data_IF_065413499856
#
_entry.id   IF_065413499856
#
_cell.length_a   1.000
_cell.length_b   1.000
_cell.length_c   1.000
_cell.angle_alpha   90.00
_cell.angle_beta   90.00
_cell.angle_gamma   90.00
#
_symmetry.space_group_name_H-M   'P 1'
#
loop_
_entity.id
_entity.type
_entity.pdbx_description
1 polymer ?
#
# COMPACT_ATOMS: atom_id res chain seq x y z
N UNK A 1 -13.24 -0.38 -16.02
CA UNK A 1 -13.15 -1.54 -15.21
C UNK A 1 -11.98 -1.30 -14.18
N UNK A 2 -11.92 -0.82 -12.98
CA UNK A 2 -10.81 -0.74 -12.02
C UNK A 2 -11.26 -1.81 -11.08
N UNK A 3 -9.73 -2.44 -11.40
CA UNK A 3 -9.81 -3.66 -10.61
C UNK A 3 -9.14 -3.93 -9.48
N UNK A 4 -9.09 -4.14 -8.64
CA UNK A 4 -8.48 -4.15 -7.65
C UNK A 4 -8.31 -5.33 -6.68
N UNK A 5 -7.34 -5.81 -5.73
CA UNK A 5 -7.17 -6.97 -5.03
C UNK A 5 -6.06 -6.23 -3.80
N UNK A 6 -6.47 -7.21 -2.56
CA UNK A 6 -5.56 -7.01 -1.71
C UNK A 6 -4.58 -8.47 -1.45
N UNK A 7 -3.29 -7.90 -1.21
CA UNK A 7 -2.11 -8.56 -1.29
C UNK A 7 -1.06 -8.64 -0.03
N UNK A 8 -0.42 -9.77 0.43
CA UNK A 8 0.47 -9.87 1.30
C UNK A 8 1.82 -9.58 0.22
N UNK A 9 3.22 -8.88 0.61
CA UNK A 9 4.37 -8.39 0.14
C UNK A 9 4.94 -9.73 0.80
N UNK A 10 5.45 -10.57 0.03
CA UNK A 10 6.51 -11.76 0.13
C UNK A 10 7.55 -11.66 0.11
N UNK A 11 8.28 -10.97 -0.96
CA UNK A 11 9.71 -10.46 -0.78
C UNK A 11 10.21 -9.94 -2.56
N UNK A 12 11.05 -10.09 -2.76
CA UNK A 12 11.84 -9.49 -3.96
C UNK A 12 12.53 -10.73 -4.72
N UNK A 13 12.64 -11.07 -5.86
CA UNK A 13 13.40 -12.05 -6.64
C UNK A 13 13.84 -11.30 -7.75
N UNK A 14 14.36 -11.54 -8.93
CA UNK A 14 15.20 -10.99 -10.25
C UNK A 14 14.50 -11.98 -11.08
N UNK A 15 14.18 -11.94 -12.38
CA UNK A 15 13.40 -12.74 -13.22
C UNK A 15 14.13 -12.18 -14.78
N UNK A 16 14.54 -13.10 -15.51
CA UNK A 16 15.12 -12.47 -17.16
C UNK A 16 13.74 -12.70 -17.86
N UNK A 17 13.67 -11.22 -18.39
CA UNK A 17 12.61 -11.43 -19.54
C UNK A 17 12.97 -11.84 -21.20
N UNK A 18 12.58 -12.32 -21.81
CA UNK A 18 12.21 -12.53 -23.30
C UNK A 18 13.61 -12.08 -24.06
N UNK A 19 14.08 -10.64 -23.94
CA UNK A 19 15.15 -9.93 -24.48
C UNK A 19 16.32 -10.80 -23.62
N UNK A 20 16.64 -11.10 -22.07
CA UNK A 20 17.87 -11.46 -21.93
C UNK A 20 17.77 -10.53 -20.99
N UNK A 21 17.03 -9.49 -20.21
CA UNK A 21 16.92 -8.31 -19.52
C UNK A 21 16.38 -8.70 -18.01
N UNK A 22 17.73 -8.57 -17.22
CA UNK A 22 17.21 -8.42 -15.85
C UNK A 22 16.34 -8.14 -14.89
N UNK A 23 14.98 -8.16 -14.74
CA UNK A 23 13.83 -7.11 -14.11
C UNK A 23 13.96 -7.92 -12.65
N UNK A 24 14.27 -6.59 -12.24
CA UNK A 24 13.84 -6.69 -10.48
C UNK A 24 12.08 -6.72 -9.88
N UNK A 25 11.82 -7.79 -9.62
CA UNK A 25 10.05 -7.56 -9.38
C UNK A 25 10.11 -8.35 -7.93
N UNK A 26 8.86 -7.34 -7.06
CA UNK A 26 8.00 -7.85 -6.15
C UNK A 26 7.48 -9.13 -5.84
N UNK A 27 7.50 -10.09 -5.10
CA UNK A 27 6.27 -11.17 -4.94
C UNK A 27 5.42 -10.58 -3.92
N UNK A 28 4.21 -10.80 -5.05
CA UNK A 28 3.01 -10.40 -3.67
C UNK A 28 2.04 -11.26 -3.83
N UNK A 29 1.82 -12.40 -2.98
CA UNK A 29 0.68 -13.12 -2.62
C UNK A 29 -0.88 -12.68 -2.91
N UNK A 30 -1.69 -12.43 -3.86
CA UNK A 30 -2.93 -11.68 -4.09
C UNK A 30 -3.80 -12.57 -4.11
N UNK A 31 -4.67 -12.63 -2.61
CA UNK A 31 -6.11 -13.37 -3.02
C UNK A 31 -5.70 -14.72 -2.22
N UNK A 32 -6.58 -15.81 -2.12
CA UNK A 32 -8.14 -15.37 -2.38
C UNK A 32 -9.05 -14.21 -1.59
N UNK A 33 -9.75 -13.20 -2.56
CA UNK A 33 -10.33 -11.93 -1.66
C UNK A 33 -11.47 -12.61 -1.24
N UNK A 34 -12.65 -12.15 -0.50
CA UNK A 34 -13.72 -12.69 -0.84
C UNK A 34 -14.54 -11.19 -0.49
N UNK A 35 -15.95 -11.12 -0.61
CA UNK A 35 -16.24 -10.03 -1.14
C UNK A 35 -17.13 -10.12 0.48
N UNK A 36 -17.23 -9.26 1.03
CA UNK A 36 -18.26 -9.36 2.49
C UNK A 36 -19.47 -8.29 2.50
N UNK A 37 -19.26 -7.18 1.56
CA UNK A 37 -20.83 -6.66 1.47
C UNK A 37 -20.36 -5.59 0.28
N UNK A 38 -21.55 -5.54 -0.46
CA UNK A 38 -21.47 -4.85 -2.06
C UNK A 38 -22.50 -3.26 -0.76
N UNK A 39 -21.70 -2.15 -1.39
CA UNK A 39 -22.36 -0.99 -1.13
C UNK A 39 -22.98 -0.05 -2.26
N UNK A 40 -24.43 0.10 -1.92
CA UNK A 40 -25.22 1.00 -3.09
C UNK A 40 -25.01 2.39 -2.83
N UNK A 41 -25.47 3.16 -3.79
CA UNK A 41 -25.75 4.82 -3.52
C UNK A 41 -26.77 4.60 -2.67
N UNK A 42 -28.25 4.25 -2.61
CA UNK A 42 -29.24 4.35 -2.10
C UNK A 42 -29.13 3.75 -0.47
N UNK A 43 -28.06 2.42 -0.07
CA UNK A 43 -27.70 2.46 1.01
C UNK A 43 -26.78 3.17 2.01
N UNK A 44 -25.82 3.09 1.33
CA UNK A 44 -23.82 3.79 1.93
C UNK A 44 -23.89 5.45 1.48
N UNK A 45 -25.14 5.82 0.50
CA UNK A 45 -24.62 7.34 -0.33
C UNK A 45 -23.55 7.20 -1.31
N UNK A 46 -22.60 5.98 -1.51
CA UNK A 46 -21.81 5.67 -2.39
C UNK A 46 -21.36 4.04 -3.09
N UNK A 47 -21.27 4.29 -4.03
CA UNK A 47 -20.51 2.96 -4.78
C UNK A 47 -19.50 2.16 -4.03
N UNK A 48 -19.55 1.10 -3.39
CA UNK A 48 -17.78 0.34 -3.24
C UNK A 48 -18.11 -1.38 -2.84
N UNK A 49 -17.43 -2.13 -2.81
CA UNK A 49 -17.11 -3.18 -2.79
C UNK A 49 -16.10 -3.38 -1.46
N UNK A 50 -16.78 -4.03 -0.23
CA UNK A 50 -15.96 -4.20 0.92
C UNK A 50 -15.37 -6.03 0.19
N UNK A 51 -13.67 -6.17 0.61
CA UNK A 51 -13.32 -7.46 0.28
C UNK A 51 -12.29 -7.79 1.40
N UNK A 52 -12.61 -8.90 2.01
CA UNK A 52 -12.17 -9.20 3.02
C UNK A 52 -10.48 -10.28 2.90
N UNK A 53 -9.73 -9.91 3.24
CA UNK A 53 -8.44 -10.96 3.01
C UNK A 53 -7.68 -11.05 4.40
N UNK A 54 -7.19 -12.52 4.01
CA UNK A 54 -6.64 -13.31 5.04
C UNK A 54 -7.58 -13.91 6.60
N UNK A 55 -7.50 -15.55 6.67
CA UNK A 55 -8.17 -16.34 7.90
C UNK A 55 -7.94 -15.56 8.87
N UNK A 56 -8.87 -15.62 9.86
CA UNK A 56 -8.87 -15.08 11.45
C UNK A 56 -9.81 -16.55 11.78
N UNK A 57 -9.03 -16.91 12.79
CA UNK A 57 -9.70 -17.86 13.94
C UNK A 57 -10.42 -16.91 14.44
N UNK A 58 -11.76 -18.06 14.67
CA UNK A 58 -13.35 -17.34 15.19
C UNK A 58 -12.95 -16.95 17.06
N UNK A 59 -11.97 -17.06 17.53
CA UNK A 59 -12.24 -16.50 18.45
C UNK A 59 -11.10 -15.50 19.16
N UNK A 60 -10.74 -15.04 18.44
CA UNK A 60 -9.40 -13.77 17.68
C UNK A 60 -10.98 -12.46 17.46
N UNK A 61 -11.81 -12.74 16.63
CA UNK A 61 -13.12 -11.90 15.75
C UNK A 61 -13.88 -11.48 17.45
N UNK A 62 -14.43 -10.13 17.44
CA UNK A 62 -15.03 -9.33 18.08
C UNK A 62 -16.29 -9.79 17.38
N UNK A 63 -17.53 -9.73 18.33
CA UNK A 63 -18.56 -10.22 18.35
C UNK A 63 -19.85 -9.31 16.76
N UNK A 64 -19.27 -7.65 16.93
CA UNK A 64 -19.53 -7.36 15.75
C UNK A 64 -19.20 -7.56 14.36
N UNK A 65 -18.15 -7.55 14.14
CA UNK A 65 -17.39 -8.33 13.04
C UNK A 65 -17.82 -9.88 12.44
N UNK A 66 -17.94 -10.56 14.31
CA UNK A 66 -18.46 -11.67 13.42
C UNK A 66 -19.96 -11.89 12.82
N UNK A 67 -20.74 -10.88 13.57
CA UNK A 67 -22.45 -10.69 13.01
C UNK A 67 -21.95 -10.04 11.50
N UNK A 68 -21.11 -9.62 11.03
CA UNK A 68 -21.14 -9.23 9.99
C UNK A 68 -20.60 -10.16 8.44
N UNK A 69 -19.65 -10.85 9.43
CA UNK A 69 -18.98 -11.81 8.39
C UNK A 69 -20.42 -12.89 7.84
N UNK A 70 -21.20 -13.40 9.54
CA UNK A 70 -21.87 -14.35 9.47
C UNK A 70 -23.18 -13.79 8.85
N UNK A 71 -23.44 -12.36 8.55
CA UNK A 71 -24.09 -12.13 7.67
C UNK A 71 -24.17 -11.87 6.16
N UNK A 72 -23.10 -11.78 6.12
CA UNK A 72 -22.35 -12.40 4.35
C UNK A 72 -22.36 -13.61 4.14
N UNK A 73 -22.31 -14.86 4.99
CA UNK A 73 -22.17 -16.51 4.44
C UNK A 73 -20.19 -16.30 4.79
N UNK A 74 -19.47 -15.24 4.99
CA UNK A 74 -18.22 -16.05 4.75
C UNK A 74 -17.49 -15.64 5.48
N UNK A 75 -16.41 -17.04 5.67
CA UNK A 75 -15.17 -16.97 6.61
C UNK A 75 -14.53 -15.26 7.19
N UNK A 76 -14.57 -15.39 8.44
CA UNK A 76 -13.42 -14.80 9.33
C UNK A 76 -12.38 -13.93 8.68
N UNK A 77 -12.23 -12.57 8.33
CA UNK A 77 -10.97 -12.49 7.69
C UNK A 77 -10.19 -11.64 8.39
N UNK A 78 -8.68 -10.96 8.49
CA UNK A 78 -7.93 -10.08 8.95
C UNK A 78 -8.26 -9.15 9.15
N UNK A 79 -8.11 -9.22 7.58
CA UNK A 79 -7.76 -7.57 6.80
C UNK A 79 -9.16 -7.23 6.05
N UNK A 80 -10.40 -6.04 6.16
CA UNK A 80 -11.01 -5.57 5.36
C UNK A 80 -10.85 -4.15 5.06
N UNK A 81 -10.87 -4.01 3.87
CA UNK A 81 -11.14 -3.02 2.75
C UNK A 81 -11.64 -2.64 2.16
N UNK A 82 -12.25 -1.43 1.49
CA UNK A 82 -12.82 -0.96 0.74
C UNK A 82 -12.38 -0.49 -0.37
N UNK A 83 -12.92 -0.93 -1.80
CA UNK A 83 -12.83 -0.53 -3.40
C UNK A 83 -14.14 0.18 -3.59
N UNK A 84 -13.86 1.61 -3.42
CA UNK A 84 -14.85 2.36 -4.69
C UNK A 84 -14.20 2.06 -6.12
N UNK A 85 -15.46 1.31 -6.26
CA UNK A 85 -15.42 0.66 -7.98
C UNK A 85 -16.73 1.53 -8.57
N UNK A 86 -16.47 1.81 -9.76
CA UNK A 86 -17.42 2.62 -10.53
C UNK A 86 -18.48 0.97 -10.84
N UNK A 87 -18.22 0.07 -11.02
CA UNK A 87 -18.94 -1.04 -11.41
C UNK A 87 -19.03 -2.48 -10.30
N UNK A 88 -19.44 -1.33 -9.23
CA UNK A 88 -19.45 -2.18 -8.00
C UNK A 88 -20.48 -3.03 -7.62
N UNK A 89 -21.69 -3.30 -8.64
CA UNK A 89 -22.97 -4.08 -8.38
C UNK A 89 -22.73 -5.08 -9.03
N UNK A 90 -21.67 -5.40 -9.93
CA UNK A 90 -21.54 -6.27 -10.98
C UNK A 90 -20.67 -7.42 -9.78
N UNK A 91 -20.21 -7.43 -8.77
CA UNK A 91 -19.84 -8.23 -7.93
C UNK A 91 -20.88 -8.80 -6.84
N UNK A 92 -20.97 -9.84 -6.43
CA UNK A 92 -21.92 -10.76 -5.62
C UNK A 92 -20.84 -10.70 -3.83
N UNK A 93 -22.16 -10.51 -3.36
CA UNK A 93 -21.35 -11.20 -1.69
C UNK A 93 -21.27 -12.40 -1.42
N UNK A 94 -19.81 -12.84 -1.17
CA UNK A 94 -19.30 -14.30 -0.85
C UNK A 94 -18.29 -14.28 -2.43
N UNK A 95 -18.55 -13.99 -3.65
CA UNK A 95 -17.74 -13.91 -4.38
C UNK A 95 -16.12 -13.87 -4.06
N UNK A 96 -15.33 -15.12 -4.63
CA UNK A 96 -14.01 -14.87 -4.64
C UNK A 96 -13.40 -14.22 -5.69
N UNK A 97 -12.33 -12.92 -5.32
CA UNK A 97 -11.36 -12.67 -5.93
C UNK A 97 -9.93 -12.99 -6.28
N UNK A 98 -9.48 -13.22 -7.49
CA UNK A 98 -8.24 -14.10 -7.28
C UNK A 98 -7.38 -13.17 -8.07
N UNK A 99 -5.61 -13.41 -7.95
CA UNK A 99 -4.91 -12.70 -8.94
C UNK A 99 -5.24 -13.02 -10.40
N UNK A 100 -5.89 -13.69 -10.71
CA UNK A 100 -5.89 -13.91 -12.48
C UNK A 100 -7.22 -12.47 -13.31
N UNK A 101 -7.55 -11.61 -11.51
CA UNK A 101 -7.78 -10.19 -12.74
C UNK A 101 -7.26 -9.56 -13.31
N UNK A 102 -5.98 -9.79 -12.98
CA UNK A 102 -5.02 -9.15 -13.63
C UNK A 102 -4.17 -9.86 -14.81
N UNK A 103 -3.49 -9.07 -16.03
CA UNK A 103 -3.19 -9.81 -16.75
C UNK A 103 -1.49 -9.36 -16.79
N UNK A 104 -0.43 -9.80 -17.19
CA UNK A 104 1.00 -9.87 -17.44
C UNK A 104 0.99 -8.41 -18.44
N UNK A 105 1.81 -7.35 -18.14
CA UNK A 105 2.27 -6.12 -18.92
C UNK A 105 1.25 -5.07 -18.66
N UNK A 106 0.38 -5.37 -17.31
CA UNK A 106 -1.07 -4.36 -17.28
C UNK A 106 -0.43 -3.59 -15.74
N UNK A 107 -0.59 -2.47 -16.11
CA UNK A 107 0.01 -1.23 -14.99
C UNK A 107 -1.30 -1.25 -14.32
N UNK A 108 0.01 -0.99 -12.45
CA UNK A 108 -1.06 -1.09 -11.62
C UNK A 108 -0.24 0.24 -10.43
N UNK A 109 -1.16 0.37 -9.54
CA UNK A 109 -0.94 1.19 -8.51
C UNK A 109 -1.23 0.50 -7.07
N UNK A 110 0.28 -0.36 -6.29
CA UNK A 110 0.49 -0.65 -5.02
C UNK A 110 0.53 0.53 -3.76
N UNK A 111 -0.02 0.31 -2.77
CA UNK A 111 -0.53 0.89 -1.93
C UNK A 111 -0.43 0.44 -0.37
N UNK A 112 0.34 0.30 0.64
CA UNK A 112 0.84 -0.17 1.60
C UNK A 112 1.15 1.23 2.43
N UNK A 113 1.49 0.70 3.67
CA UNK A 113 2.28 1.32 5.39
C UNK A 113 3.65 1.07 5.05
N UNK A 114 4.58 2.06 4.62
CA UNK A 114 6.05 2.67 4.57
C UNK A 114 6.36 1.82 6.08
N UNK A 115 7.74 1.14 5.67
CA UNK A 115 8.98 0.75 6.92
C UNK A 115 9.03 2.01 7.83
N UNK A 116 8.46 1.54 9.27
CA UNK A 116 8.91 2.27 10.34
C UNK A 116 10.48 2.58 10.25
N UNK A 117 10.96 4.03 10.69
CA UNK A 117 12.04 4.25 10.75
C UNK A 117 12.46 4.96 12.26
N UNK A 118 11.44 5.03 13.35
CA UNK A 118 11.51 5.69 14.78
C UNK A 118 11.19 7.15 14.21
N UNK A 119 12.00 7.96 15.57
CA UNK A 119 12.46 9.44 15.21
C UNK A 119 13.87 9.23 14.44
N UNK A 120 13.47 10.30 13.68
CA UNK A 120 14.66 10.72 12.87
C UNK A 120 14.92 12.31 12.88
N UNK A 121 16.38 12.01 12.77
CA UNK A 121 16.82 13.66 12.58
C UNK A 121 16.77 14.74 11.08
N UNK A 122 16.89 15.78 11.31
CA UNK A 122 16.33 16.49 10.26
C UNK A 122 17.32 15.77 8.56
N UNK A 123 18.44 15.48 8.95
CA UNK A 123 19.50 14.75 7.87
C UNK A 123 18.91 13.41 7.23
N UNK A 124 18.26 12.85 7.86
CA UNK A 124 17.59 11.19 7.81
C UNK A 124 16.17 11.57 7.06
N UNK A 125 15.68 12.44 7.52
CA UNK A 125 13.86 12.32 7.48
C UNK A 125 13.93 13.31 6.25
N UNK A 126 14.62 14.36 5.92
CA UNK A 126 14.43 15.59 5.36
C UNK A 126 15.54 15.64 4.16
N UNK A 127 16.44 15.30 3.95
CA UNK A 127 17.95 15.06 3.18
C UNK A 127 18.83 16.61 3.57
N UNK A 128 18.47 17.01 4.69
CA UNK A 128 19.43 18.22 4.78
C UNK A 128 20.90 17.98 4.81
N UNK A 129 21.51 19.19 4.27
CA UNK A 129 23.26 18.82 4.15
C UNK A 129 23.70 18.86 5.89
N UNK A 130 25.03 18.30 6.46
CA UNK A 130 25.38 18.40 7.50
C UNK A 130 26.25 19.53 7.46
N UNK A 131 26.52 20.04 8.35
CA UNK A 131 27.66 20.96 8.86
C UNK A 131 29.00 20.32 8.73
N UNK A 132 30.26 21.16 8.82
CA UNK A 132 31.70 20.84 8.78
C UNK A 132 31.73 19.75 9.82
N UNK A 133 32.22 19.07 9.27
CA UNK A 133 32.96 17.70 10.41
C UNK A 133 34.82 18.52 11.14
N UNK A 134 35.33 19.29 10.40
CA UNK A 134 36.58 19.84 10.85
C UNK A 134 36.50 21.32 11.24
N UNK A 135 37.89 21.81 11.09
CA UNK A 135 37.39 22.97 12.00
C UNK A 135 36.87 23.82 12.94
N UNK A 136 36.79 22.84 13.84
CA UNK A 136 36.41 23.66 15.80
C UNK A 136 34.33 23.42 14.83
N UNK A 137 34.15 22.76 14.45
CA UNK A 137 32.57 22.73 14.50
C UNK A 137 31.96 21.44 14.99
N UNK A 138 31.40 22.27 16.42
CA UNK A 138 29.79 21.01 17.13
C UNK A 138 28.92 21.44 16.58
N UNK A 139 28.83 21.46 14.67
CA UNK A 139 27.60 21.69 14.47
C UNK A 139 27.39 20.31 13.23
N UNK A 140 27.44 19.11 13.43
CA UNK A 140 27.38 17.92 12.29
C UNK A 140 26.09 17.81 11.88
N UNK A 141 25.15 17.31 12.38
CA UNK A 141 24.01 16.75 12.55
C UNK A 141 22.20 17.55 12.39
N UNK A 142 22.67 18.92 13.01
CA UNK A 142 21.39 19.60 13.34
C UNK A 142 20.62 20.43 12.47
N UNK A 143 19.27 20.76 12.32
CA UNK A 143 18.73 21.07 10.97
C UNK A 143 18.72 22.70 10.93
N UNK A 144 19.64 23.31 10.87
CA UNK A 144 20.13 24.96 10.61
C UNK A 144 19.17 25.99 11.49
N UNK A 145 18.63 26.95 11.08
CA UNK A 145 18.41 27.72 11.34
C UNK A 145 16.99 27.10 11.43
N UNK A 146 15.76 27.72 12.07
CA UNK A 146 14.39 27.56 12.17
C UNK A 146 13.27 28.84 11.61
N UNK A 147 14.34 29.55 11.15
CA UNK A 147 13.42 31.29 10.61
C UNK A 147 14.40 32.24 11.27
N UNK A 148 14.02 33.57 10.62
CA UNK A 148 14.16 35.10 10.40
C UNK A 148 13.90 35.53 11.97
N UNK A 149 14.43 36.45 12.24
CA UNK A 149 14.58 37.65 13.82
C UNK A 149 13.57 37.75 13.94
N UNK A 150 13.29 39.21 13.19
CA UNK A 150 12.21 40.11 14.42
C UNK A 150 11.05 40.34 13.34
N UNK A 151 11.41 39.60 11.90
CA UNK A 151 9.87 39.78 11.06
C UNK A 151 10.14 38.39 10.73
N UNK A 152 9.85 37.36 10.21
CA UNK A 152 8.09 37.59 10.96
C UNK A 152 8.03 36.98 12.22
N UNK A 153 9.04 36.87 13.02
CA UNK A 153 9.25 36.66 14.81
C UNK A 153 8.58 35.25 15.13
N UNK A 154 8.82 34.20 13.95
CA UNK A 154 7.61 32.82 14.01
C UNK A 154 8.74 32.31 13.23
N UNK A 155 8.16 30.69 14.01
CA UNK A 155 8.88 29.67 13.10
C UNK A 155 7.86 29.36 12.10
N UNK A 156 7.24 29.24 10.77
CA UNK A 156 6.67 29.11 9.68
C UNK A 156 5.73 27.62 10.15
N UNK A 157 4.59 27.18 9.98
CA UNK A 157 4.07 25.69 9.77
C UNK A 157 4.73 25.30 8.72
N UNK A 158 5.08 24.18 8.71
CA UNK A 158 5.20 23.34 7.74
C UNK A 158 7.28 23.03 7.53
N UNK A 159 7.57 23.97 8.27
CA UNK A 159 8.74 23.65 8.80
C UNK A 159 9.68 22.16 8.85
N UNK A 160 10.65 22.04 7.85
CA UNK A 160 11.13 20.87 8.40
C UNK A 160 12.43 20.66 9.30
N UNK A 161 11.63 19.45 10.30
CA UNK A 161 12.64 19.35 11.71
C UNK A 161 12.53 17.83 12.01
N UNK A 162 13.19 17.41 12.79
CA UNK A 162 13.17 15.74 13.51
C UNK A 162 11.81 15.42 13.82
N UNK A 163 11.38 14.21 13.63
CA UNK A 163 10.62 13.52 13.94
C UNK A 163 10.22 12.38 13.66
N UNK A 164 9.22 11.23 13.87
CA UNK A 164 8.81 10.12 13.55
C UNK A 164 8.67 10.14 11.96
N UNK A 165 9.37 8.72 11.36
CA UNK A 165 9.75 9.00 9.63
C UNK A 165 9.09 7.31 9.40
N UNK A 166 8.44 6.82 8.29
CA UNK A 166 7.53 5.69 7.97
C UNK A 166 6.15 5.67 9.03
N UNK A 167 6.01 4.38 8.97
CA UNK A 167 4.54 4.06 9.13
C UNK A 167 3.47 4.85 8.38
N UNK A 168 3.57 5.44 7.54
CA UNK A 168 2.35 6.20 6.49
C UNK A 168 2.53 5.17 5.40
N UNK A 169 1.03 5.55 4.97
CA UNK A 169 0.32 5.06 3.73
C UNK A 169 0.69 5.80 2.88
N UNK A 170 1.70 5.23 1.68
CA UNK A 170 2.51 5.27 0.25
C UNK A 170 1.53 4.72 -0.50
N UNK A 171 1.29 5.22 -1.84
CA UNK A 171 0.97 4.57 -2.99
C UNK A 171 2.31 4.70 -3.94
N UNK A 172 2.82 3.87 -4.70
CA UNK A 172 4.06 3.41 -5.35
C UNK A 172 2.91 3.61 -6.88
N UNK A 173 2.80 4.19 -7.82
CA UNK A 173 1.76 4.36 -9.21
C UNK A 173 2.53 3.64 -10.63
N UNK A 174 2.21 3.40 -11.33
CA UNK A 174 2.50 3.36 -12.68
C UNK A 174 3.61 1.40 -12.29
N UNK A 175 3.31 0.88 -11.59
CA UNK A 175 4.47 -0.14 -11.56
C UNK A 175 3.64 -1.51 -12.74
N UNK A 176 4.52 -2.11 -13.49
CA UNK A 176 4.04 -3.10 -14.26
C UNK A 176 4.11 -4.46 -13.86
N UNK A 177 2.69 -5.54 -14.45
CA UNK A 177 2.79 -6.62 -13.68
C UNK A 177 3.72 -7.21 -14.95
N UNK A 178 5.35 -8.31 -14.41
CA UNK A 178 5.44 -8.99 -15.17
C UNK A 178 4.90 -10.59 -15.18
N UNK A 179 4.26 -11.17 -14.14
CA UNK A 179 3.89 -12.42 -14.62
C UNK A 179 2.87 -12.54 -13.30
N UNK A 180 1.44 -13.11 -13.61
CA UNK A 180 0.64 -13.30 -12.83
C UNK A 180 0.82 -14.98 -13.24
N UNK A 181 0.93 -15.97 -11.57
CA UNK A 181 0.59 -16.80 -11.42
C UNK A 181 -0.94 -17.29 -10.65
N UNK A 182 -1.83 -17.71 -11.18
CA UNK A 182 -3.10 -18.16 -11.07
C UNK A 182 -2.93 -19.16 -10.19
N UNK A 183 -2.50 -20.14 -9.95
CA UNK A 183 -2.48 -21.38 -9.34
C UNK A 183 -1.93 -20.79 -8.10
N UNK A 184 -0.85 -20.34 -7.30
CA UNK A 184 -0.08 -19.91 -6.02
C UNK A 184 -0.98 -18.71 -5.94
N UNK A 185 -1.98 -17.75 -6.90
CA UNK A 185 -1.93 -16.29 -6.40
C UNK A 185 -1.24 -15.37 -6.52
N UNK A 186 0.14 -15.92 -6.92
CA UNK A 186 0.80 -14.65 -6.91
C UNK A 186 1.16 -14.11 -8.17
N UNK A 187 1.19 -12.23 -7.76
CA UNK A 187 1.82 -11.46 -8.83
C UNK A 187 3.18 -10.85 -8.92
N UNK A 188 3.88 -10.91 -10.06
CA UNK A 188 5.22 -10.26 -10.09
C UNK A 188 4.94 -9.06 -10.75
N UNK A 189 5.07 -7.85 -9.65
CA UNK A 189 5.17 -6.49 -10.04
C UNK A 189 6.61 -5.98 -10.42
N UNK A 190 6.78 -5.81 -11.09
CA UNK A 190 8.48 -4.61 -11.42
C UNK A 190 8.76 -3.49 -10.20
N UNK A 191 10.37 -3.70 -10.09
CA UNK A 191 10.52 -2.95 -9.04
C UNK A 191 9.64 -3.09 -7.50
N UNK A 192 10.07 -1.98 -6.98
CA UNK A 192 9.85 -2.09 -5.63
C UNK A 192 8.14 -2.14 -5.08
N UNK A 193 7.65 -2.71 -4.17
CA UNK A 193 6.17 -2.03 -3.39
C UNK A 193 6.91 -1.43 -2.01
N UNK A 194 5.89 -0.20 -1.52
CA UNK A 194 6.02 -0.24 0.05
C UNK A 194 5.75 -1.21 1.00
N UNK A 195 6.32 -0.70 2.36
CA UNK A 195 6.17 -1.88 3.08
C UNK A 195 7.22 -2.70 3.75
N UNK A 196 6.96 -3.31 4.69
CA UNK A 196 7.86 -4.55 5.29
C UNK A 196 7.19 -6.01 4.39
N UNK A 197 8.17 -7.11 4.77
CA UNK A 197 8.10 -8.47 4.22
C UNK A 197 6.92 -8.39 5.20
N UNK A 198 5.51 -9.41 4.28
CA UNK A 198 3.99 -9.98 5.28
C UNK A 198 3.56 -8.74 5.28
N UNK A 199 3.48 -7.40 4.86
CA UNK A 199 2.37 -6.19 4.71
C UNK A 199 1.44 -6.26 3.68
N UNK A 200 0.66 -6.02 4.13
CA UNK A 200 -1.06 -5.85 3.71
C UNK A 200 -0.30 -4.78 2.18
N UNK A 201 -0.58 -5.09 1.12
CA UNK A 201 -0.31 -4.07 0.37
C UNK A 201 -2.17 -4.07 -0.48
N UNK A 202 -2.53 -3.50 -1.23
CA UNK A 202 -3.72 -3.03 -1.59
C UNK A 202 -3.00 -2.73 -3.33
N UNK A 203 -3.58 -3.51 -4.00
CA UNK A 203 -3.10 -3.19 -5.93
C UNK A 203 -4.18 -3.14 -6.45
N UNK A 204 -4.26 -1.78 -6.80
CA UNK A 204 -5.30 -1.30 -7.89
C UNK A 204 -4.67 -1.03 -9.44
N UNK A 205 -5.82 -1.12 -10.42
CA UNK A 205 -5.53 -0.66 -11.45
C UNK A 205 -5.12 0.82 -11.68
N UNK A 206 -4.08 1.06 -12.59
CA UNK A 206 -3.49 2.34 -12.44
C UNK A 206 -4.83 3.41 -12.83
N UNK A 207 -4.00 4.98 -11.99
CA UNK A 207 -5.16 5.84 -12.21
C UNK A 207 -4.14 7.09 -13.55
N UNK A 208 -3.06 6.49 -13.51
CA UNK A 208 -2.07 7.11 -14.55
C UNK A 208 -1.87 6.22 -15.76
N UNK A 209 -2.56 5.90 -16.45
CA UNK A 209 -2.24 5.24 -17.89
C UNK A 209 -2.24 6.06 -18.42
N UNK A 210 -0.44 6.23 -19.20
CA UNK A 210 -0.01 6.72 -20.89
C UNK A 210 -1.60 6.57 -21.74
N UNK A 211 -1.41 6.87 -22.34
CA UNK A 211 -1.78 7.18 -23.46
C UNK A 211 -1.00 6.32 -24.38
#
# INVERSE_FOLDING_TARGET
MKKAILATKVGMTQIFNEDGVLTPVTVLQAGPCVVTQVKTVENDGYSAVQVGFVDKREKLVNKPMKGQFDKAGVSYKRFVREFRLEDAESYEVAQEIKADIFAAGEKVDATAISKGKGFQGAIKRHGQSRGPMAHGSKYHRHAGSNGACSDPSRVFKGKKMAGHMGNKKVTVQNLEIVRVDAENNLLLVKGAVPGPKKSLVTIKATVKSAK
#
